data_IF_732977235683
#
_entry.id   IF_732977235683
#
_cell.length_a   1.000
_cell.length_b   1.000
_cell.length_c   1.000
_cell.angle_alpha   90.00
_cell.angle_beta   90.00
_cell.angle_gamma   90.00
#
_symmetry.space_group_name_H-M   'P 1'
#
loop_
_entity.id
_entity.type
_entity.pdbx_description
1 polymer ?
#
# COMPACT_ATOMS: atom_id res chain seq x y z
N UNK A 1 -3.63 -2.22 21.42
CA UNK A 1 -3.46 -1.15 20.56
C UNK A 1 -4.25 -1.70 19.28
N UNK A 2 -4.84 -0.74 18.51
CA UNK A 2 -5.84 -1.43 18.05
C UNK A 2 -6.02 -0.08 16.73
N UNK A 3 -6.85 -1.05 15.73
CA UNK A 3 -6.65 -0.68 14.21
C UNK A 3 -6.61 1.12 14.05
N UNK A 4 -7.70 1.59 14.27
CA UNK A 4 -7.88 3.49 14.29
C UNK A 4 -6.57 4.44 15.03
N UNK A 5 -6.37 3.55 15.86
CA UNK A 5 -5.67 4.40 16.38
C UNK A 5 -4.15 4.58 15.71
N UNK A 6 -3.47 3.51 14.90
CA UNK A 6 -2.63 3.71 14.12
C UNK A 6 -3.06 4.13 12.74
N UNK A 7 -4.23 3.63 12.12
CA UNK A 7 -4.69 4.05 10.87
C UNK A 7 -4.95 5.47 10.63
N UNK A 8 -5.36 5.73 11.44
CA UNK A 8 -5.98 7.32 11.27
C UNK A 8 -4.75 8.31 11.43
N UNK A 9 -4.23 8.14 12.33
CA UNK A 9 -2.96 9.07 12.12
C UNK A 9 -2.07 9.06 11.08
N UNK A 10 -1.81 8.08 10.40
CA UNK A 10 -0.94 7.28 9.29
C UNK A 10 -1.80 8.31 8.26
N UNK A 11 -2.96 7.60 7.59
CA UNK A 11 -3.71 8.45 6.47
C UNK A 11 -3.94 9.66 6.49
N UNK A 12 -3.95 10.42 8.00
CA UNK A 12 -4.05 12.14 7.73
C UNK A 12 -2.71 12.89 6.84
N UNK A 13 -1.25 12.19 7.07
CA UNK A 13 -0.06 12.28 6.86
C UNK A 13 0.25 11.71 5.36
N UNK A 14 -0.20 10.64 4.97
CA UNK A 14 0.50 9.82 3.64
C UNK A 14 -1.10 9.09 2.69
N UNK A 15 -2.23 9.94 3.25
CA UNK A 15 -3.84 9.26 2.38
C UNK A 15 -3.15 8.70 0.96
N UNK A 16 -2.76 9.14 0.24
CA UNK A 16 -2.72 8.65 -1.07
C UNK A 16 -1.29 7.69 -1.49
N UNK A 17 -0.75 7.60 -0.62
CA UNK A 17 1.05 6.89 -0.66
C UNK A 17 1.20 6.30 -0.03
N UNK A 18 0.25 6.03 1.19
CA UNK A 18 -0.13 4.79 2.07
C UNK A 18 0.45 3.20 1.32
N UNK A 19 1.07 2.77 2.09
CA UNK A 19 0.94 0.84 1.60
C UNK A 19 1.33 0.05 2.57
N UNK A 20 -0.16 -1.00 2.25
CA UNK A 20 -0.14 -1.85 3.52
C UNK A 20 1.10 -3.39 2.91
N UNK A 21 1.88 -3.08 4.02
CA UNK A 21 2.87 -4.70 4.31
C UNK A 21 2.44 -5.52 5.18
N UNK A 22 2.32 -6.39 4.40
CA UNK A 22 2.16 -7.74 5.47
C UNK A 22 3.45 -8.21 5.81
N UNK A 23 3.81 -8.62 7.40
CA UNK A 23 4.68 -9.04 7.66
C UNK A 23 4.76 -10.64 8.36
N UNK A 24 5.48 -11.72 8.54
CA UNK A 24 5.61 -12.83 8.92
C UNK A 24 5.26 -13.83 8.12
N UNK A 25 5.13 -13.30 6.80
CA UNK A 25 4.29 -14.32 5.69
C UNK A 25 6.04 -15.06 4.79
N UNK A 26 6.26 -16.12 4.15
CA UNK A 26 7.39 -16.75 3.91
C UNK A 26 7.45 -15.61 2.61
N UNK A 27 6.75 -14.88 1.89
CA UNK A 27 7.13 -14.05 0.64
C UNK A 27 6.75 -12.24 0.94
N UNK A 28 7.27 -11.96 0.10
CA UNK A 28 6.90 -10.37 0.17
C UNK A 28 5.81 -9.91 -0.12
N UNK A 29 4.98 -9.53 0.73
CA UNK A 29 3.63 -8.99 0.19
C UNK A 29 3.43 -7.59 0.26
N UNK A 30 3.18 -6.54 -0.29
CA UNK A 30 2.65 -5.54 -0.14
C UNK A 30 0.98 -5.10 -0.84
N UNK A 31 -0.08 -4.17 -0.54
CA UNK A 31 -1.02 -3.74 -1.36
C UNK A 31 -1.17 -2.41 -1.10
N UNK A 32 -2.12 -1.95 -2.11
CA UNK A 32 -2.64 -0.58 -1.95
C UNK A 32 -3.36 -0.26 -0.50
N UNK A 33 -3.67 1.18 -0.73
CA UNK A 33 -4.42 1.26 0.74
C UNK A 33 -5.65 1.75 0.78
N UNK A 34 -6.27 1.43 -0.60
CA UNK A 34 -7.71 1.38 -0.59
C UNK A 34 -8.56 0.60 -0.80
N UNK A 35 -9.69 0.81 -0.73
CA UNK A 35 -10.56 0.16 -1.07
C UNK A 35 -11.04 -0.34 -2.62
N UNK A 36 -12.01 -0.81 -2.86
CA UNK A 36 -12.67 -0.99 -3.92
C UNK A 36 -12.70 0.15 -5.26
N UNK A 37 -13.46 1.32 -4.62
CA UNK A 37 -14.47 2.11 -5.45
C UNK A 37 -14.91 1.91 -6.19
N UNK A 38 -15.85 1.25 -6.33
CA UNK A 38 -17.06 0.18 -7.17
C UNK A 38 -17.53 1.53 -8.27
N UNK A 39 -17.87 2.68 -7.66
CA UNK A 39 -18.79 3.72 -8.23
C UNK A 39 -18.11 4.50 -9.25
N UNK A 40 -16.58 4.13 -8.93
CA UNK A 40 -15.63 4.50 -10.64
C UNK A 40 -15.13 3.44 -11.35
N UNK A 41 -15.39 2.38 -11.18
CA UNK A 41 -14.93 1.43 -11.92
C UNK A 41 -14.94 1.39 -13.18
N UNK A 42 -14.05 1.42 -14.46
CA UNK A 42 -14.50 1.25 -15.64
C UNK A 42 -14.82 2.96 -15.83
N UNK A 43 -14.40 4.11 -15.25
CA UNK A 43 -14.72 5.23 -15.57
C UNK A 43 -13.67 6.36 -15.96
N UNK A 44 -12.46 5.45 -15.80
CA UNK A 44 -11.26 6.27 -15.99
C UNK A 44 -10.34 7.10 -15.02
N UNK A 45 -11.37 7.21 -14.14
CA UNK A 45 -11.16 8.52 -12.90
C UNK A 45 -10.44 7.59 -11.71
N UNK A 46 -9.57 6.33 -11.26
CA UNK A 46 -9.10 5.90 -10.40
C UNK A 46 -7.61 6.15 -10.71
N UNK A 47 -7.19 6.47 -9.92
CA UNK A 47 -5.45 7.26 -9.17
C UNK A 47 -4.81 5.78 -8.97
N UNK A 48 -3.71 5.43 -9.74
CA UNK A 48 -3.25 4.75 -9.78
C UNK A 48 -1.65 4.61 -8.65
N UNK A 49 -1.82 5.76 -8.08
CA UNK A 49 -0.41 6.14 -7.43
C UNK A 49 -0.22 5.16 -6.47
N UNK A 50 -1.06 4.78 -5.45
CA UNK A 50 -0.85 3.78 -4.43
C UNK A 50 -0.54 2.66 -4.83
N UNK A 51 -0.92 1.86 -6.39
CA UNK A 51 -0.80 0.86 -6.36
C UNK A 51 0.70 0.66 -6.90
N UNK A 52 0.98 1.79 -7.84
CA UNK A 52 2.37 2.02 -7.75
C UNK A 52 3.89 2.34 -6.64
N UNK A 53 2.81 2.30 -5.62
CA UNK A 53 4.21 3.08 -4.41
C UNK A 53 3.65 1.38 -3.83
N UNK A 54 2.83 0.87 -3.79
CA UNK A 54 2.97 -0.91 -3.24
C UNK A 54 4.15 -1.38 -4.06
N UNK A 55 4.40 -1.12 -5.46
CA UNK A 55 5.11 -2.05 -6.47
C UNK A 55 6.52 -1.51 -5.61
N UNK A 56 6.75 -0.18 -5.78
CA UNK A 56 8.00 -0.04 -5.39
C UNK A 56 8.40 -0.13 -4.01
N UNK A 57 7.76 -0.01 -3.16
CA UNK A 57 7.99 -0.65 -2.38
C UNK A 57 8.30 -2.28 -1.95
N UNK A 58 7.81 -3.08 -2.41
CA UNK A 58 7.98 -4.29 -3.05
C UNK A 58 9.18 -5.05 -3.34
N UNK A 59 9.47 -3.82 -4.68
CA UNK A 59 10.65 -4.38 -5.22
C UNK A 59 12.19 -3.58 -4.27
N UNK A 60 11.78 -2.52 -3.67
CA UNK A 60 12.69 -2.09 -2.44
C UNK A 60 12.87 -3.20 -1.56
N UNK A 61 11.73 -3.99 -1.35
CA UNK A 61 11.96 -5.46 0.14
C UNK A 61 13.15 -6.03 -0.33
N UNK A 62 12.98 -6.44 -1.96
CA UNK A 62 13.41 -7.29 -2.63
C UNK A 62 14.78 -7.19 -2.42
N UNK A 63 15.45 -5.78 -2.67
CA UNK A 63 16.75 -5.51 -3.00
C UNK A 63 17.58 -5.75 -1.90
N UNK A 64 16.97 -5.06 -0.20
CA UNK A 64 17.26 -4.95 0.74
C UNK A 64 17.48 -6.94 0.95
N UNK A 65 16.52 -7.47 0.61
CA UNK A 65 16.66 -9.21 1.58
C UNK A 65 17.95 -9.76 0.24
N UNK A 66 18.31 -9.27 -0.77
CA UNK A 66 19.51 -10.16 -1.97
C UNK A 66 20.57 -8.93 -1.31
N UNK A 67 20.84 -8.39 -0.36
CA UNK A 67 21.80 -7.15 -0.02
C UNK A 67 22.19 -6.53 -1.19
N UNK A 68 21.86 -6.95 -2.04
CA UNK A 68 21.85 -5.50 -3.46
C UNK A 68 21.52 -3.86 -2.84
#
# INVERSE_FOLDING_TARGET
MYHDQGHIPMKLLAFDQGVNVTLGMPIIRTSVDHGTAFDIAGTGKASPSSLLAAIEVAIQMVKAKQGL
#
